data_IF_581097373536
#
_entry.id   IF_581097373536
#
_cell.length_a   1.000
_cell.length_b   1.000
_cell.length_c   1.000
_cell.angle_alpha   90.00
_cell.angle_beta   90.00
_cell.angle_gamma   90.00
#
_symmetry.space_group_name_H-M   'P 1'
#
loop_
_entity.id
_entity.type
_entity.pdbx_description
1 polymer ?
#
# COMPACT_ATOMS: atom_id res chain seq x y z
N UNK A 1 -4.49 13.89 5.21
CA UNK A 1 -5.91 14.38 6.77
C UNK A 1 -5.92 12.72 6.73
N UNK A 2 -6.40 11.79 6.41
CA UNK A 2 -6.78 10.72 7.04
C UNK A 2 -5.84 9.78 7.30
N UNK A 3 -4.84 10.03 7.27
CA UNK A 3 -3.30 9.33 7.44
C UNK A 3 -3.02 10.04 9.18
N UNK A 4 -3.83 11.17 9.62
CA UNK A 4 -3.45 11.75 10.35
C UNK A 4 -4.32 11.37 11.49
N UNK A 5 -5.57 11.06 10.87
CA UNK A 5 -6.69 10.87 12.08
C UNK A 5 -6.85 9.19 12.64
N UNK A 6 -5.82 8.48 12.37
CA UNK A 6 -5.14 7.49 12.47
C UNK A 6 -4.02 7.26 13.82
N UNK A 7 -3.94 8.89 14.26
CA UNK A 7 -2.75 9.34 14.87
C UNK A 7 -0.98 9.24 14.41
N UNK A 8 -0.89 8.85 13.13
CA UNK A 8 0.14 8.91 12.69
C UNK A 8 1.22 10.30 13.00
N UNK A 9 2.39 10.53 13.45
CA UNK A 9 2.99 11.23 13.34
C UNK A 9 4.41 12.04 12.54
N UNK A 10 4.39 10.42 11.88
CA UNK A 10 5.93 10.46 10.95
C UNK A 10 5.38 10.12 9.86
N UNK A 11 5.48 10.46 7.91
CA UNK A 11 5.34 10.32 7.08
C UNK A 11 6.54 10.23 6.19
N UNK A 12 6.98 8.78 5.92
CA UNK A 12 8.11 8.60 4.82
C UNK A 12 7.43 9.13 3.38
N UNK A 13 7.89 9.51 2.76
CA UNK A 13 7.35 9.34 1.01
C UNK A 13 8.45 9.07 0.68
N UNK A 14 8.86 8.11 -0.72
CA UNK A 14 9.52 7.73 -1.42
C UNK A 14 9.38 8.14 -2.86
N UNK A 15 10.45 8.82 -3.27
CA UNK A 15 10.39 9.67 -4.13
C UNK A 15 11.55 9.39 -4.87
N UNK A 16 11.80 9.49 -6.77
CA UNK A 16 12.42 9.61 -6.98
C UNK A 16 13.24 11.46 -7.58
N UNK A 17 14.30 11.63 -8.23
CA UNK A 17 15.10 13.29 -8.29
C UNK A 17 14.31 13.88 -8.91
N UNK A 18 13.15 13.41 -9.93
CA UNK A 18 12.64 14.28 -10.39
C UNK A 18 10.98 14.22 -10.05
N UNK A 19 10.64 13.93 -8.43
CA UNK A 19 9.58 14.45 -8.15
C UNK A 19 9.95 15.54 -6.99
N UNK A 20 10.96 16.44 -7.29
CA UNK A 20 11.36 17.62 -6.38
C UNK A 20 10.08 18.80 -5.78
N UNK A 21 8.87 18.81 -6.82
CA UNK A 21 7.34 19.34 -6.66
C UNK A 21 6.97 19.09 -5.20
N UNK A 22 6.64 17.72 -4.75
CA UNK A 22 6.21 16.95 -3.53
C UNK A 22 6.79 17.94 -2.30
N UNK A 23 8.29 17.51 -2.39
CA UNK A 23 8.59 18.56 -1.45
C UNK A 23 8.87 19.77 -0.95
N UNK A 24 8.73 20.47 -2.50
CA UNK A 24 8.63 21.96 -2.33
C UNK A 24 6.38 21.80 -1.63
N UNK A 25 5.60 21.45 -2.56
CA UNK A 25 4.09 21.07 -2.06
C UNK A 25 4.07 21.15 -0.64
N UNK A 26 4.51 19.84 0.10
CA UNK A 26 4.17 19.53 1.10
C UNK A 26 5.02 20.15 2.76
N UNK A 27 6.42 20.62 2.08
CA UNK A 27 7.40 21.03 2.86
C UNK A 27 8.08 19.98 4.03
N UNK A 28 7.50 19.99 4.77
CA UNK A 28 8.16 19.21 6.16
C UNK A 28 6.99 18.59 6.57
N UNK A 29 5.81 19.07 6.47
CA UNK A 29 4.78 17.76 6.85
C UNK A 29 3.86 19.06 7.57
N UNK A 30 4.26 20.36 8.61
CA UNK A 30 3.90 20.81 9.68
C UNK A 30 2.88 21.69 9.27
N UNK A 31 2.55 21.66 8.22
CA UNK A 31 1.05 22.28 7.96
C UNK A 31 0.18 21.32 8.65
N UNK A 32 0.18 20.52 7.87
CA UNK A 32 -0.90 19.12 7.83
C UNK A 32 -0.54 18.40 9.41
N UNK A 33 0.27 18.69 10.12
CA UNK A 33 0.55 18.67 11.55
C UNK A 33 0.99 16.91 11.38
N UNK A 34 2.02 16.77 10.78
CA UNK A 34 2.70 15.08 10.74
C UNK A 34 4.09 16.07 10.76
N UNK A 35 5.23 15.48 11.07
CA UNK A 35 6.57 15.39 10.37
C UNK A 35 7.07 14.43 8.76
N UNK A 36 7.12 15.11 7.56
CA UNK A 36 7.63 14.35 6.70
C UNK A 36 9.17 14.05 6.10
N UNK A 37 9.24 13.26 5.86
CA UNK A 37 10.92 13.13 5.46
C UNK A 37 10.76 12.52 4.03
N UNK A 38 11.59 12.63 3.03
CA UNK A 38 11.47 12.34 2.13
C UNK A 38 12.81 11.25 1.71
N UNK A 39 12.93 10.26 0.77
CA UNK A 39 13.66 9.20 0.97
C UNK A 39 13.74 9.06 -1.21
N UNK A 40 15.02 9.33 -1.13
CA UNK A 40 15.31 9.19 -2.82
C UNK A 40 15.62 7.32 -3.16
N UNK A 41 14.64 7.37 -4.25
CA UNK A 41 15.16 6.09 -4.70
C UNK A 41 16.02 6.32 -6.15
N UNK A 42 17.33 5.89 -6.04
CA UNK A 42 17.85 5.80 -7.13
C UNK A 42 17.49 4.44 -8.39
N UNK A 43 16.91 5.33 -9.49
CA UNK A 43 17.07 4.35 -10.65
C UNK A 43 17.37 3.87 -11.42
N UNK A 44 18.74 4.60 -11.18
CA UNK A 44 20.44 4.16 -12.34
C UNK A 44 20.65 2.88 -12.08
N UNK A 45 20.35 1.99 -11.19
CA UNK A 45 19.96 0.41 -11.16
C UNK A 45 19.20 -0.18 -11.70
N UNK A 46 18.21 0.11 -12.48
CA UNK A 46 17.06 -0.11 -13.21
C UNK A 46 16.40 -1.01 -12.34
N UNK A 47 16.25 -0.85 -11.47
CA UNK A 47 15.69 -1.72 -10.59
C UNK A 47 14.26 -1.02 -9.95
N UNK A 48 13.25 -1.43 -10.38
CA UNK A 48 11.79 -0.73 -10.31
C UNK A 48 10.83 -1.90 -9.79
N UNK A 49 10.25 -1.54 -8.49
CA UNK A 49 9.27 -2.27 -8.11
C UNK A 49 8.72 -1.85 -7.09
N UNK A 50 7.59 -1.85 -6.47
CA UNK A 50 6.94 -1.21 -5.28
C UNK A 50 7.72 -1.40 -4.14
N UNK A 51 8.19 -2.95 -4.00
CA UNK A 51 8.71 -3.04 -2.83
C UNK A 51 10.08 -3.28 -2.55
N UNK A 52 10.45 -2.84 -3.89
CA UNK A 52 11.55 -2.28 -3.40
C UNK A 52 11.85 -0.42 -3.45
N UNK A 53 11.01 0.10 -3.47
CA UNK A 53 10.84 1.39 -3.42
C UNK A 53 10.83 1.87 -1.74
N UNK A 54 9.37 0.41 -1.23
CA UNK A 54 9.55 0.71 0.52
C UNK A 54 10.71 0.09 1.25
N UNK A 55 11.38 -0.71 0.79
CA UNK A 55 12.81 -1.12 1.54
C UNK A 55 13.71 -0.11 1.80
N UNK A 56 13.83 0.84 0.93
CA UNK A 56 14.51 2.07 1.16
C UNK A 56 14.41 3.01 2.64
N UNK A 57 12.96 2.56 2.82
CA UNK A 57 12.70 2.63 4.02
C UNK A 57 12.90 2.33 5.65
N UNK A 58 13.72 0.89 5.12
CA UNK A 58 13.53 0.18 6.13
C UNK A 58 14.62 0.58 7.22
N UNK A 59 16.07 1.31 7.10
CA UNK A 59 16.51 1.59 8.47
C UNK A 59 16.01 1.89 9.16
N UNK A 60 14.82 3.11 8.52
CA UNK A 60 14.15 4.04 9.50
C UNK A 60 12.87 3.28 10.13
N UNK A 61 12.50 2.72 9.73
CA UNK A 61 10.96 2.08 10.31
C UNK A 61 10.66 0.23 10.45
N UNK A 62 11.84 -0.64 10.55
CA UNK A 62 12.17 -2.02 10.91
C UNK A 62 11.28 -2.00 12.38
N UNK A 63 11.24 -1.01 13.30
CA UNK A 63 11.41 -1.35 14.46
C UNK A 63 9.37 -0.87 14.75
N UNK A 64 8.99 -0.03 13.52
CA UNK A 64 7.72 0.53 13.51
C UNK A 64 5.93 -0.41 13.39
N UNK A 65 5.54 0.02 13.64
CA UNK A 65 3.91 -0.62 12.74
C UNK A 65 3.83 0.09 11.86
N UNK A 66 3.45 -0.17 10.38
CA UNK A 66 3.55 0.76 9.47
C UNK A 66 1.85 0.86 9.12
N UNK A 67 1.45 2.42 8.34
CA UNK A 67 0.30 2.41 8.25
C UNK A 67 1.30 3.08 6.49
N UNK A 68 0.08 1.60 5.39
CA UNK A 68 0.44 2.55 4.25
C UNK A 68 -0.77 2.57 3.53
N UNK A 69 -0.27 3.72 2.03
CA UNK A 69 -1.26 4.14 1.32
C UNK A 69 -0.85 4.30 0.16
N UNK A 70 -1.48 3.72 -1.00
CA UNK A 70 -0.82 4.53 -2.36
C UNK A 70 -1.71 6.43 -2.66
N UNK A 71 -0.11 6.90 -2.99
CA UNK A 71 -0.73 8.57 -3.14
C UNK A 71 -1.40 8.83 -4.39
N UNK A 72 -1.63 8.03 -5.06
CA UNK A 72 -2.45 7.93 -5.94
C UNK A 72 -3.91 7.55 -5.94
N UNK A 73 -4.18 7.43 -4.76
CA UNK A 73 -5.62 6.56 -4.70
C UNK A 73 -6.41 7.10 -3.48
N UNK A 74 -7.85 7.73 -3.78
CA UNK A 74 -7.91 8.27 -3.00
C UNK A 74 -9.35 6.71 -2.15
N UNK A 75 -9.62 6.59 -0.62
CA UNK A 75 -10.21 6.09 -0.02
C UNK A 75 -11.25 6.80 0.46
N UNK A 76 -12.51 5.84 0.74
CA UNK A 76 -13.54 6.28 1.91
C UNK A 76 -13.94 5.06 2.12
N UNK A 77 -14.60 5.35 3.68
CA UNK A 77 -14.52 6.74 4.48
C UNK A 77 -13.23 7.07 4.55
N UNK A 78 -13.31 8.49 5.15
CA UNK A 78 -12.32 9.24 5.10
C UNK A 78 -11.15 8.64 6.64
N UNK A 79 -11.75 7.59 7.53
CA UNK A 79 -11.59 7.23 8.91
C UNK A 79 -10.75 5.61 8.50
N UNK A 80 -10.85 5.11 6.99
CA UNK A 80 -10.14 4.01 6.29
C UNK A 80 -9.20 3.56 7.06
N UNK A 81 -7.92 4.43 7.60
CA UNK A 81 -6.67 3.52 7.91
C UNK A 81 -6.81 3.49 9.40
N UNK A 82 -7.54 4.34 10.52
CA UNK A 82 -7.82 4.61 11.51
C UNK A 82 -8.70 3.02 12.03
N UNK A 83 -9.60 2.82 11.14
CA UNK A 83 -10.81 1.52 11.14
C UNK A 83 -9.61 -0.05 11.26
N UNK A 84 -9.03 0.40 9.83
CA UNK A 84 -7.85 -0.56 9.43
C UNK A 84 -7.11 -1.01 10.43
N UNK A 85 -6.29 0.11 11.04
CA UNK A 85 -5.30 0.37 12.40
C UNK A 85 -5.96 -0.54 13.87
N UNK A 86 -7.23 0.13 14.28
CA UNK A 86 -8.10 -0.76 14.93
C UNK A 86 -8.01 -2.31 15.22
N UNK A 87 -8.68 -3.19 13.88
CA UNK A 87 -8.35 -4.36 13.08
C UNK A 87 -7.13 -5.05 13.08
N UNK A 88 -6.34 -4.26 12.62
CA UNK A 88 -5.03 -4.99 13.06
C UNK A 88 -4.49 -5.24 14.68
N UNK A 89 -4.41 -4.30 15.41
CA UNK A 89 -4.47 -4.29 16.91
C UNK A 89 -5.25 -5.28 17.67
N UNK A 90 -6.61 -5.54 16.99
CA UNK A 90 -7.46 -6.30 18.15
C UNK A 90 -7.09 -7.64 17.23
N UNK A 91 -7.18 -8.00 15.88
CA UNK A 91 -6.62 -9.49 15.87
C UNK A 91 -5.46 -10.32 15.92
N UNK A 92 -4.79 -9.07 16.72
CA UNK A 92 -2.62 -9.14 16.53
C UNK A 92 -2.38 -10.12 15.16
N UNK A 93 -2.47 -8.83 14.15
CA UNK A 93 -1.80 -9.24 13.30
C UNK A 93 -0.49 -8.93 12.81
N UNK A 94 0.37 -9.10 11.68
CA UNK A 94 1.39 -8.94 11.51
C UNK A 94 1.31 -8.44 10.09
N UNK A 95 0.07 -8.48 9.11
CA UNK A 95 -0.08 -7.79 8.02
C UNK A 95 -2.37 -7.69 8.09
N UNK A 96 -2.24 -6.57 7.84
CA UNK A 96 -4.21 -6.20 8.05
C UNK A 96 -4.22 -5.70 6.23
N UNK A 97 -4.83 -6.06 5.29
CA UNK A 97 -5.22 -5.35 3.96
C UNK A 97 -6.54 -4.60 4.23
N UNK A 98 -6.59 -3.37 3.82
CA UNK A 98 -8.05 -2.67 3.65
C UNK A 98 -8.34 -2.58 2.04
N UNK A 99 -9.42 -3.73 2.17
CA UNK A 99 -10.00 -4.31 1.08
C UNK A 99 -11.20 -3.65 0.68
N UNK A 100 -11.34 -3.54 -0.58
CA UNK A 100 -12.75 -2.23 -1.08
C UNK A 100 -13.63 -2.86 -2.34
N UNK A 101 -14.52 -2.98 -2.24
CA UNK A 101 -15.73 -3.05 -3.81
C UNK A 101 -15.13 -2.59 -4.98
N UNK A 102 -15.03 -3.66 -5.84
CA UNK A 102 -14.63 -2.49 -6.91
C UNK A 102 -15.15 -3.36 -8.28
N UNK A 103 -15.65 -2.90 -9.28
CA UNK A 103 -15.62 -3.75 -10.89
C UNK A 103 -14.58 -3.39 -11.84
N UNK A 104 -13.41 -2.93 -11.19
CA UNK A 104 -12.15 -2.84 -12.39
C UNK A 104 -11.41 -3.34 -11.60
N UNK A 105 -11.61 -4.82 -11.69
CA UNK A 105 -10.76 -5.93 -11.11
C UNK A 105 -9.43 -6.38 -12.27
N UNK A 106 -9.20 -5.35 -13.47
CA UNK A 106 -8.74 -5.86 -14.87
C UNK A 106 -7.36 -4.66 -14.26
N UNK A 107 -7.37 -3.69 -14.03
CA UNK A 107 -6.50 -2.40 -13.41
C UNK A 107 -5.91 -2.81 -11.78
N UNK A 108 -6.49 -3.35 -11.10
CA UNK A 108 -6.12 -3.68 -9.44
C UNK A 108 -5.72 -4.88 -9.24
N UNK A 109 -5.93 -5.10 -8.18
CA UNK A 109 -5.57 -6.28 -7.29
C UNK A 109 -6.68 -6.90 -6.23
N UNK A 110 -6.95 -8.00 -6.93
CA UNK A 110 -8.21 -8.40 -6.34
C UNK A 110 -8.01 -9.50 -5.44
N UNK A 111 -8.39 -9.45 -3.93
CA UNK A 111 -7.79 -10.48 -2.71
C UNK A 111 -8.75 -11.70 -3.02
N UNK A 112 -8.50 -12.87 -2.77
CA UNK A 112 -9.29 -13.67 -2.13
C UNK A 112 -9.00 -14.44 -1.10
N UNK A 113 -10.21 -14.30 0.03
CA UNK A 113 -10.42 -14.61 1.41
C UNK A 113 -10.84 -15.39 1.21
N UNK A 114 -10.33 -16.34 2.46
CA UNK A 114 -11.49 -17.13 3.23
C UNK A 114 -11.89 -17.05 4.65
N UNK A 115 -12.52 -18.17 5.35
CA UNK A 115 -13.00 -17.62 6.50
C UNK A 115 -12.47 -16.62 7.35
N UNK A 116 -12.86 -15.80 8.14
CA UNK A 116 -12.22 -14.71 8.98
C UNK A 116 -11.31 -13.97 8.45
N UNK A 117 -11.36 -13.66 7.30
CA UNK A 117 -10.65 -13.03 6.35
C UNK A 117 -8.83 -13.23 5.91
N UNK A 118 -9.00 -14.75 6.38
CA UNK A 118 -7.59 -15.15 5.96
C UNK A 118 -6.99 -14.78 4.59
N UNK A 119 -6.54 -14.05 4.10
CA UNK A 119 -6.20 -13.77 2.82
C UNK A 119 -5.25 -14.93 2.16
N UNK A 120 -5.91 -15.50 1.21
CA UNK A 120 -5.38 -17.13 -0.08
C UNK A 120 -4.96 -16.83 -0.85
N UNK A 121 -5.41 -15.83 -1.91
CA UNK A 121 -4.86 -15.35 -3.11
C UNK A 121 -4.76 -13.81 -3.28
N UNK A 122 -3.75 -13.31 -4.05
CA UNK A 122 -3.89 -12.20 -4.61
C UNK A 122 -3.37 -11.93 -6.07
N UNK A 123 -4.41 -11.62 -6.85
CA UNK A 123 -4.24 -11.83 -8.43
C UNK A 123 -3.59 -9.81 -8.94
N UNK A 124 -2.43 -9.76 -9.20
CA UNK A 124 -2.32 -8.34 -10.02
C UNK A 124 -2.85 -8.35 -11.32
N UNK A 125 -3.74 -7.12 -11.29
CA UNK A 125 -3.56 -7.21 -12.82
C UNK A 125 -4.36 -8.05 -13.63
N UNK A 126 -5.70 -9.27 -13.49
CA UNK A 126 -5.91 -10.10 -14.22
C UNK A 126 -6.93 -10.28 -15.14
N UNK A 127 -6.66 -10.49 -16.50
CA UNK A 127 -7.58 -10.66 -17.10
C UNK A 127 -8.88 -10.66 -17.36
N UNK A 128 -8.73 -11.55 -16.54
CA UNK A 128 -10.63 -11.76 -16.04
C UNK A 128 -10.40 -12.42 -14.23
N UNK A 129 -11.27 -11.27 -13.45
CA UNK A 129 -11.64 -11.72 -12.31
C UNK A 129 -13.63 -12.16 -11.63
N UNK A 130 -13.93 -12.83 -10.59
CA UNK A 130 -15.22 -13.10 -10.66
C UNK A 130 -14.82 -12.43 -9.28
N UNK A 131 -13.65 -12.41 -8.71
CA UNK A 131 -13.27 -11.59 -7.36
C UNK A 131 -13.79 -9.75 -7.64
N UNK A 132 -14.83 -8.60 -6.95
CA UNK A 132 -15.24 -7.86 -7.09
C UNK A 132 -14.76 -6.85 -6.02
N UNK A 133 -13.88 -7.11 -6.01
CA UNK A 133 -12.63 -6.10 -4.64
C UNK A 133 -11.17 -6.01 -5.56
N UNK A 134 -10.56 -4.76 -4.21
CA UNK A 134 -8.94 -4.58 -4.40
C UNK A 134 -8.17 -4.26 -3.16
N UNK A 135 -7.09 -4.21 -2.70
CA UNK A 135 -6.57 -3.88 -1.74
C UNK A 135 -6.22 -2.62 -2.04
N UNK A 136 -6.14 -1.47 -1.24
CA UNK A 136 -5.34 -0.13 -1.52
C UNK A 136 -4.46 0.61 -0.38
N UNK A 137 -5.07 0.52 0.94
CA UNK A 137 -4.29 0.21 2.20
C UNK A 137 -3.86 -0.68 3.00
N UNK A 138 -2.78 -0.51 3.75
CA UNK A 138 -2.54 -2.00 4.37
C UNK A 138 -1.67 -1.63 5.63
N UNK A 139 -1.83 -2.37 6.96
CA UNK A 139 -1.42 -1.74 8.41
C UNK A 139 -0.03 -3.42 8.27
N UNK A 140 1.17 -2.51 8.73
CA UNK A 140 1.87 -3.97 9.01
C UNK A 140 2.74 -4.07 10.34
N UNK A 141 3.18 -5.28 10.69
CA UNK A 141 3.73 -5.08 11.73
C UNK A 141 5.49 -5.28 11.73
N UNK A 142 6.46 -4.89 12.35
CA UNK A 142 7.76 -4.98 12.37
C UNK A 142 8.58 -6.26 12.01
N UNK A 143 8.04 -7.21 12.13
CA UNK A 143 7.62 -8.77 11.41
C UNK A 143 7.84 -9.00 9.73
N UNK A 144 6.41 -8.30 9.44
CA UNK A 144 6.15 -7.90 8.04
C UNK A 144 7.22 -6.86 7.09
N UNK A 145 7.47 -6.10 7.87
CA UNK A 145 8.76 -5.04 7.59
C UNK A 145 10.09 -5.78 7.25
N UNK A 146 10.51 -6.55 8.26
CA UNK A 146 11.73 -7.69 8.09
C UNK A 146 11.55 -8.59 7.18
N UNK A 147 9.89 -9.77 6.95
CA UNK A 147 10.11 -10.00 5.46
C UNK A 147 10.04 -9.25 4.34
N UNK A 148 9.69 -8.29 4.19
CA UNK A 148 9.89 -7.15 2.94
C UNK A 148 11.14 -7.51 2.64
N UNK A 149 11.83 -6.81 3.76
CA UNK A 149 13.50 -6.24 2.98
C UNK A 149 13.96 -7.81 2.71
N UNK A 150 14.11 -8.98 3.44
CA UNK A 150 14.27 -9.99 3.12
C UNK A 150 14.46 -10.42 1.54
N UNK A 151 12.83 -10.58 1.11
CA UNK A 151 12.36 -10.82 -0.01
C UNK A 151 12.95 -9.87 -1.31
N UNK A 152 13.38 -8.30 -0.70
CA UNK A 152 14.04 -7.44 -1.95
C UNK A 152 15.14 -7.98 -1.98
N UNK A 153 15.88 -8.22 -0.67
CA UNK A 153 17.07 -8.48 -0.86
C UNK A 153 17.86 -9.52 -1.79
N UNK A 154 17.08 -10.99 -1.87
CA UNK A 154 16.75 -11.93 -2.48
C UNK A 154 16.40 -11.36 -3.91
N UNK A 155 15.91 -10.31 -4.50
CA UNK A 155 14.95 -10.13 -5.60
C UNK A 155 16.58 -9.07 -6.27
N UNK A 156 16.95 -8.15 -5.43
CA UNK A 156 18.05 -7.89 -5.99
C UNK A 156 19.77 -8.46 -6.02
N UNK A 157 19.57 -9.47 -5.42
CA UNK A 157 20.80 -10.47 -5.47
C UNK A 157 20.94 -11.62 -6.74
N UNK A 158 19.74 -11.91 -7.01
CA UNK A 158 19.27 -13.10 -8.16
C UNK A 158 18.92 -12.22 -9.15
N UNK A 159 19.92 -11.90 -10.40
CA UNK A 159 19.35 -11.71 -11.59
C UNK A 159 18.36 -12.96 -12.28
N UNK A 160 17.78 -14.02 -11.60
CA UNK A 160 16.93 -15.08 -12.66
C UNK A 160 15.62 -14.49 -11.91
N UNK A 161 15.47 -14.03 -10.85
CA UNK A 161 14.27 -13.30 -10.24
C UNK A 161 13.70 -12.16 -10.93
N UNK A 162 14.76 -11.65 -11.60
CA UNK A 162 14.47 -9.92 -12.83
C UNK A 162 13.63 -10.65 -13.89
N UNK A 163 12.95 -12.06 -13.87
CA UNK A 163 12.19 -12.04 -15.23
C UNK A 163 11.01 -11.31 -15.00
N UNK A 164 10.36 -10.45 -14.30
CA UNK A 164 9.64 -9.51 -13.71
C UNK A 164 9.83 -8.90 -12.87
N UNK A 165 8.95 -7.88 -12.74
CA UNK A 165 8.12 -6.88 -11.50
C UNK A 165 8.57 -7.52 -10.08
N UNK A 166 9.08 -7.27 -8.99
CA UNK A 166 8.47 -8.00 -7.82
C UNK A 166 7.59 -7.15 -7.54
N UNK A 167 5.98 -7.87 -7.06
CA UNK A 167 5.06 -6.98 -6.77
C UNK A 167 4.54 -7.21 -5.44
N UNK A 168 4.03 -6.41 -5.29
CA UNK A 168 3.75 -6.23 -3.55
C UNK A 168 2.33 -7.33 -2.97
N UNK A 169 1.77 -7.73 -4.16
CA UNK A 169 0.56 -9.08 -3.59
C UNK A 169 1.86 -10.69 -3.78
N UNK A 170 2.85 -10.71 -4.16
CA UNK A 170 3.93 -11.69 -3.94
C UNK A 170 4.22 -11.47 -2.59
N UNK A 171 4.74 -10.68 -1.94
CA UNK A 171 5.45 -9.93 -0.54
C UNK A 171 4.26 -10.31 -0.04
N UNK A 172 2.75 -9.85 0.43
CA UNK A 172 2.00 -10.50 1.17
C UNK A 172 1.38 -11.58 1.41
N UNK A 173 1.68 -12.79 -0.23
CA UNK A 173 1.15 -13.99 0.24
C UNK A 173 2.50 -14.68 0.61
N UNK A 174 3.33 -14.49 0.37
CA UNK A 174 5.26 -15.10 1.03
C UNK A 174 4.52 -14.99 2.35
N UNK A 175 4.46 -13.43 2.81
CA UNK A 175 4.20 -13.29 4.27
C UNK A 175 2.73 -14.34 5.02
N UNK A 176 1.96 -14.86 4.41
CA UNK A 176 0.81 -15.63 4.83
C UNK A 176 1.00 -16.70 4.53
N UNK A 177 2.23 -17.32 3.87
CA UNK A 177 2.99 -18.51 3.73
C UNK A 177 3.95 -19.29 4.53
N UNK A 178 4.48 -17.91 4.41
CA UNK A 178 5.12 -18.00 5.85
C UNK A 178 4.88 -18.20 7.47
N UNK A 179 3.55 -18.08 7.72
CA UNK A 179 2.87 -18.51 8.87
C UNK A 179 2.51 -16.86 9.50
N UNK A 180 3.10 -15.51 8.95
CA UNK A 180 2.58 -14.27 9.51
C UNK A 180 1.36 -13.69 9.35
N UNK A 181 0.48 -13.90 10.45
CA UNK A 181 -0.77 -13.41 10.84
C UNK A 181 -1.44 -12.58 9.85
N UNK A 182 -1.95 -12.40 8.16
CA UNK A 182 -2.05 -11.68 7.69
C UNK A 182 -4.05 -11.69 7.01
N UNK A 183 -4.76 -10.92 7.19
CA UNK A 183 -5.83 -10.46 7.29
C UNK A 183 -6.45 -9.77 6.55
N UNK A 184 -7.73 -9.60 5.54
CA UNK A 184 -8.08 -8.75 4.82
C UNK A 184 -8.94 -8.33 5.46
N UNK A 185 -9.25 -6.55 5.55
CA UNK A 185 -11.02 -5.91 6.26
C UNK A 185 -11.27 -5.60 5.19
N UNK A 186 -12.81 -6.32 5.05
CA UNK A 186 -13.63 -5.69 4.15
C UNK A 186 -14.16 -4.06 4.04
N UNK A 187 -14.13 -3.30 3.81
CA UNK A 187 -14.66 -1.87 3.63
C UNK A 187 -16.21 -2.24 2.67
N UNK A 188 -17.82 -2.82 3.12
CA UNK A 188 -18.50 -3.20 2.03
C UNK A 188 -18.98 -2.01 1.95
N UNK A 189 -19.29 -0.73 2.52
CA UNK A 189 -19.89 0.03 1.55
C UNK A 189 -18.50 1.34 1.45
N UNK A 190 -17.23 0.69 1.26
CA UNK A 190 -16.20 1.53 1.18
C UNK A 190 -16.17 2.23 -0.46
N UNK A 191 -15.08 2.83 -0.81
CA UNK A 191 -14.83 3.37 -2.29
C UNK A 191 -12.80 3.55 -2.58
N UNK A 192 -12.18 2.72 -3.40
CA UNK A 192 -11.41 3.30 -3.54
C UNK A 192 -11.11 3.88 -5.39
N UNK A 193 -10.81 5.14 -5.06
CA UNK A 193 -10.63 5.72 -6.84
C UNK A 193 -9.00 5.99 -6.98
N UNK A 194 -8.37 5.08 -7.74
CA UNK A 194 -7.22 5.69 -9.31
C UNK A 194 -7.44 6.64 -9.22
N UNK A 195 -6.04 7.77 -8.89
CA UNK A 195 -6.70 9.12 -10.05
C UNK A 195 -4.93 8.91 -10.05
N UNK A 196 -4.54 8.07 -10.90
CA UNK A 196 -2.92 8.14 -11.33
C UNK A 196 -2.50 9.08 -12.52
N UNK A 197 -4.11 9.10 -13.07
CA UNK A 197 -4.05 9.84 -14.68
C UNK A 197 -4.99 11.24 -14.69
N UNK A 198 -4.62 11.70 -15.52
CA UNK A 198 -5.20 12.83 -15.56
C UNK A 198 -6.70 12.81 -15.92
N UNK A 199 -7.40 11.86 -16.56
CA UNK A 199 -8.93 11.22 -17.20
C UNK A 199 -9.34 10.45 -16.16
N UNK A 200 -8.44 9.73 -14.91
CA UNK A 200 -9.02 9.05 -13.80
C UNK A 200 -9.52 10.33 -12.81
N UNK A 201 -8.47 11.16 -12.43
CA UNK A 201 -8.49 12.80 -11.86
C UNK A 201 -10.05 13.49 -12.28
N UNK A 202 -9.87 13.25 -13.55
CA UNK A 202 -10.76 14.13 -14.36
C UNK A 202 -12.23 13.72 -13.40
N UNK A 203 -12.42 12.35 -14.07
CA UNK A 203 -13.80 11.29 -13.75
C UNK A 203 -14.03 11.68 -12.41
N UNK A 204 -12.89 11.65 -11.53
CA UNK A 204 -13.09 11.70 -10.05
C UNK A 204 -13.92 12.94 -9.66
N UNK A 205 -13.59 14.17 -10.00
CA UNK A 205 -13.64 15.36 -9.64
C UNK A 205 -15.35 15.46 -9.98
N UNK A 206 -15.32 15.37 -11.57
CA UNK A 206 -17.44 15.33 -11.78
C UNK A 206 -17.97 14.37 -11.25
N UNK A 207 -17.60 12.99 -10.82
CA UNK A 207 -18.63 11.94 -10.26
C UNK A 207 -18.85 12.59 -8.87
N UNK A 208 -17.46 13.40 -7.86
CA UNK A 208 -17.60 12.39 -6.46
C UNK A 208 -17.73 14.53 -5.76
N UNK A 209 -16.95 15.50 -6.60
CA UNK A 209 -16.39 16.45 -6.04
C UNK A 209 -18.37 17.51 -6.19
N UNK A 210 -17.86 17.39 -8.17
CA UNK A 210 -19.07 18.48 -8.48
C UNK A 210 -20.58 17.97 -8.69
N UNK A 211 -20.94 16.97 -7.57
CA UNK A 211 -22.21 16.36 -7.79
C UNK A 211 -23.10 17.30 -6.59
#
# INVERSE_FOLDING_TARGET
ENIKSAGVSNVFIVINNQKTELMRFFGDGSLYGVNMAYLIQDLSKNIYAMPVALDIAYPYVKDKDILFGMPDTIVRPDNSFDELYKYYIKEDLDLALGVFPTTNTKELAPVTMGENGMILDIKDKPKKSNILNTWNIAVWSPRFTQHLHEMVEEYIKDERYRDGELLMSKVFLEAAKKGLKSKGFIFNSGMCYDIASTNKLYDFLINEVYK
#
